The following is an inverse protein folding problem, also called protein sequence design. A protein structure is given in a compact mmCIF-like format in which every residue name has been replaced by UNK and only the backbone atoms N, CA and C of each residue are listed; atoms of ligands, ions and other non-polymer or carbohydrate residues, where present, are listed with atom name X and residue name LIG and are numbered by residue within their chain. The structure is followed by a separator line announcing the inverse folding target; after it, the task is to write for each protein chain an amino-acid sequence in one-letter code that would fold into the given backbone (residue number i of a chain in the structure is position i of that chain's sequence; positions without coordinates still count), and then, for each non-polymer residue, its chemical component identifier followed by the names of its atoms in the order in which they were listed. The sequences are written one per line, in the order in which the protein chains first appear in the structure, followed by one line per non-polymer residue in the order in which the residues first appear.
data_IF_230298892054
#
_entry.id   IF_230298892054
#
_cell.length_a   1.000
_cell.length_b   1.000
_cell.length_c   1.000
_cell.angle_alpha   90.00
_cell.angle_beta   90.00
_cell.angle_gamma   90.00
#
_symmetry.space_group_name_H-M   'P 1'
#
loop_
_entity.id
_entity.type
_entity.pdbx_description
1 polymer ?
#
# COMPACT_ATOMS: atom_id res chain seq x y z
N UNK A 1 -13.34 -8.91 2.65
CA UNK A 1 -14.22 -9.14 2.04
C UNK A 1 -15.73 -8.27 3.23
N UNK A 2 -15.24 -8.46 4.60
CA UNK A 2 -15.99 -8.05 5.44
C UNK A 2 -16.03 -6.16 5.44
N UNK A 3 -14.78 -5.84 5.09
CA UNK A 3 -14.81 -4.56 5.03
C UNK A 3 -15.60 -3.98 3.71
N UNK A 4 -15.44 -4.42 2.42
CA UNK A 4 -15.99 -4.10 1.47
C UNK A 4 -17.91 -4.38 1.17
N UNK A 5 -18.21 -5.72 1.87
CA UNK A 5 -19.57 -5.73 1.81
C UNK A 5 -19.98 -4.66 2.66
N UNK A 6 -19.67 -3.84 4.26
CA UNK A 6 -20.05 -2.69 4.24
C UNK A 6 -20.18 -1.77 3.27
N UNK A 7 -19.49 -1.46 2.70
CA UNK A 7 -19.82 -0.51 1.85
C UNK A 7 -21.06 -0.82 0.75
N UNK A 8 -21.04 -2.04 0.19
CA UNK A 8 -22.16 -2.76 -0.52
C UNK A 8 -23.49 -2.69 -0.39
N UNK A 9 -23.36 -3.12 1.14
CA UNK A 9 -25.02 -2.60 2.41
C UNK A 9 -25.15 -1.59 2.30
N UNK A 10 -24.58 -0.10 1.50
CA UNK A 10 -24.82 1.13 1.68
C UNK A 10 -25.18 1.42 0.62
N UNK A 11 -25.00 0.46 -0.38
CA UNK A 11 -25.54 0.87 -2.02
C UNK A 11 -24.77 1.19 -2.67
N UNK A 12 -23.02 1.12 -2.37
CA UNK A 12 -21.65 1.87 -3.54
C UNK A 12 -21.59 0.92 -4.57
N UNK A 13 -21.33 1.38 -5.66
CA UNK A 13 -20.33 0.25 -6.69
C UNK A 13 -18.70 0.10 -6.19
N UNK A 14 -18.33 -0.77 -5.56
CA UNK A 14 -17.03 -0.90 -5.09
C UNK A 14 -15.95 -1.73 -6.04
N UNK A 15 -15.15 -1.24 -7.16
CA UNK A 15 -13.90 -1.51 -7.43
C UNK A 15 -12.59 -1.76 -6.88
N UNK A 16 -12.29 -3.63 -6.72
CA UNK A 16 -10.86 -3.77 -6.23
C UNK A 16 -9.92 -4.69 -7.13
N UNK A 17 -8.91 -3.66 -7.77
CA UNK A 17 -7.66 -4.36 -8.39
C UNK A 17 -6.65 -4.94 -7.72
N UNK A 18 -6.11 -5.54 -8.52
CA UNK A 18 -4.30 -6.03 -8.05
C UNK A 18 -3.33 -5.08 -8.89
N UNK A 19 -2.77 -4.24 -8.14
CA UNK A 19 -1.31 -3.46 -8.50
C UNK A 19 -0.62 -4.26 -9.79
N UNK A 20 -0.11 -3.54 -10.48
CA UNK A 20 1.37 -4.87 -10.91
C UNK A 20 2.09 -5.04 -10.15
N UNK A 21 2.47 -6.39 -11.03
CA UNK A 21 3.45 -7.38 -10.08
C UNK A 21 2.81 -8.00 -8.51
N UNK A 22 1.23 -8.20 -8.30
CA UNK A 22 0.43 -8.17 -7.57
C UNK A 22 -0.76 -9.42 -7.83
N UNK A 23 -0.93 -10.44 -7.33
CA UNK A 23 -2.14 -11.14 -7.80
C UNK A 23 -2.45 -11.34 -9.29
N UNK A 24 -3.23 -11.55 -9.83
CA UNK A 24 -3.27 -11.46 -11.41
C UNK A 24 -2.92 -10.76 -12.54
N UNK A 25 -2.51 -10.27 -12.06
CA UNK A 25 -1.73 -8.81 -13.03
C UNK A 25 -0.76 -9.15 -13.30
N UNK A 26 0.13 -8.39 -14.59
CA UNK A 26 1.36 -7.95 -15.10
C UNK A 26 2.84 -8.00 -14.11
N UNK A 27 3.57 -9.20 -14.32
CA UNK A 27 4.45 -9.04 -13.52
C UNK A 27 5.77 -8.55 -14.59
N UNK A 28 6.22 -7.32 -13.80
CA UNK A 28 7.30 -6.83 -14.82
C UNK A 28 8.55 -6.70 -14.43
N UNK A 29 9.18 -7.27 -15.69
CA UNK A 29 11.17 -7.04 -15.40
C UNK A 29 11.23 -6.01 -15.34
N UNK A 30 11.60 -5.69 -14.11
CA UNK A 30 11.60 -4.12 -13.11
C UNK A 30 12.96 -3.54 -14.02
N UNK A 31 14.11 -4.56 -14.46
CA UNK A 31 15.14 -3.67 -14.84
C UNK A 31 15.03 -3.46 -16.25
N UNK A 32 14.28 -3.92 -17.35
CA UNK A 32 14.12 -3.79 -18.57
C UNK A 32 12.63 -2.50 -18.99
N UNK A 33 11.77 -2.55 -17.94
CA UNK A 33 10.48 -1.83 -17.53
C UNK A 33 10.34 -1.22 -16.68
N UNK A 34 11.45 -0.12 -15.83
CA UNK A 34 10.91 -0.31 -14.67
C UNK A 34 9.89 0.92 -14.28
N UNK A 35 9.00 1.12 -13.29
CA UNK A 35 7.90 1.83 -13.47
C UNK A 35 8.02 2.65 -11.58
N UNK A 36 7.20 3.51 -11.54
CA UNK A 36 6.76 4.14 -10.43
C UNK A 36 5.40 4.62 -9.83
N UNK A 37 5.34 5.38 -8.73
CA UNK A 37 3.73 5.59 -8.27
C UNK A 37 2.78 6.65 -9.71
N UNK A 38 3.60 6.88 -10.35
CA UNK A 38 3.05 8.05 -11.29
C UNK A 38 2.02 6.89 -12.00
N UNK A 39 2.86 5.40 -12.85
CA UNK A 39 2.48 4.49 -13.24
C UNK A 39 1.16 3.67 -13.07
N UNK A 40 1.80 4.02 -11.14
CA UNK A 40 0.90 2.95 -11.04
C UNK A 40 -0.71 3.90 -10.61
N UNK A 41 -0.28 5.19 -10.83
CA UNK A 41 -1.52 5.99 -10.32
C UNK A 41 -2.18 6.08 -11.96
N UNK A 42 -1.67 5.72 -13.06
CA UNK A 42 -2.46 5.88 -14.36
C UNK A 42 -2.78 4.53 -14.56
N UNK A 43 -2.46 3.40 -14.03
CA UNK A 43 -3.57 2.05 -13.97
C UNK A 43 -4.45 2.57 -12.81
N UNK A 44 -4.28 3.40 -11.88
CA UNK A 44 -5.84 3.13 -11.42
C UNK A 44 -6.63 4.08 -12.40
N UNK A 45 -6.22 5.15 -12.82
CA UNK A 45 -7.23 5.87 -13.97
C UNK A 45 -7.54 5.16 -15.25
N UNK A 46 -6.92 4.00 -15.85
CA UNK A 46 -7.62 3.22 -16.64
C UNK A 46 -8.44 2.25 -16.14
N UNK A 47 -8.26 1.96 -14.86
CA UNK A 47 -9.31 0.93 -14.08
C UNK A 47 -10.51 1.87 -14.45
N UNK A 48 -10.52 2.68 -14.01
CA UNK A 48 -11.82 3.99 -14.00
C UNK A 48 -12.52 4.06 -15.30
N UNK A 49 -11.57 4.52 -16.10
CA UNK A 49 -12.00 4.67 -17.76
C UNK A 49 -12.45 3.22 -18.28
N UNK A 50 -11.88 1.82 -17.82
CA UNK A 50 -12.56 0.72 -18.37
C UNK A 50 -13.98 0.42 -17.76
N UNK A 51 -14.74 0.95 -16.53
CA UNK A 51 -15.70 1.09 -15.78
C UNK A 51 -16.63 1.97 -16.01
N UNK A 52 -16.24 2.94 -17.00
CA UNK A 52 -16.99 4.09 -17.27
C UNK A 52 -16.74 5.38 -16.14
N UNK A 53 -16.12 5.13 -15.43
CA UNK A 53 -16.41 6.07 -14.23
C UNK A 53 -15.54 7.35 -14.38
N UNK A 54 -16.25 8.62 -14.67
CA UNK A 54 -15.73 10.28 -14.49
C UNK A 54 -15.18 10.08 -13.52
N UNK A 55 -15.50 10.01 -12.25
CA UNK A 55 -14.55 10.46 -10.55
C UNK A 55 -15.34 9.48 -9.45
N UNK A 56 -14.47 9.29 -8.73
CA UNK A 56 -14.86 8.41 -7.46
C UNK A 56 -14.11 8.72 -6.11
N UNK A 57 -14.83 8.15 -5.54
CA UNK A 57 -13.68 8.22 -4.04
C UNK A 57 -12.89 7.16 -4.22
N UNK A 58 -11.53 7.04 -3.72
CA UNK A 58 -10.79 6.40 -3.81
C UNK A 58 -10.06 6.45 -2.39
N UNK A 59 -9.90 4.73 -2.57
CA UNK A 59 -8.78 4.98 -0.89
C UNK A 59 -7.37 3.73 -1.16
N UNK A 60 -6.89 3.88 -0.44
CA UNK A 60 -5.18 3.31 -0.35
C UNK A 60 -4.97 2.99 1.08
N UNK A 61 -4.24 1.84 1.32
CA UNK A 61 -3.73 1.48 2.32
C UNK A 61 -2.11 1.66 1.87
N UNK A 62 -1.15 2.37 2.99
CA UNK A 62 0.42 2.07 2.64
C UNK A 62 0.96 2.66 1.28
N UNK A 63 1.59 1.79 0.37
CA UNK A 63 1.91 2.00 -0.59
C UNK A 63 0.69 3.12 -1.66
N UNK A 64 -0.52 2.09 -1.30
CA UNK A 64 -1.60 2.48 -1.92
C UNK A 64 -2.28 3.85 -1.78
N UNK A 65 -2.00 4.08 -0.28
CA UNK A 65 -1.80 5.71 0.27
C UNK A 65 -1.04 6.57 -0.63
N UNK A 66 0.07 6.24 -0.89
CA UNK A 66 0.99 7.01 -1.96
C UNK A 66 0.56 7.36 -3.25
N UNK A 67 -0.43 5.91 -4.10
CA UNK A 67 -1.03 6.18 -5.33
C UNK A 67 -2.07 6.91 -5.18
N UNK A 68 -2.55 6.68 -4.05
CA UNK A 68 -4.01 8.00 -3.47
C UNK A 68 -3.36 9.53 -3.58
N UNK A 69 -2.16 9.76 -3.14
CA UNK A 69 -1.84 11.20 -3.02
C UNK A 69 -1.23 11.57 -4.68
N UNK A 70 -0.30 10.52 -5.17
CA UNK A 70 0.12 10.70 -6.83
C UNK A 70 -1.41 11.02 -7.54
N UNK A 71 -2.67 10.19 -7.30
CA UNK A 71 -3.61 10.79 -8.18
C UNK A 71 -4.25 12.02 -7.71
N UNK A 72 -4.36 12.63 -6.39
CA UNK A 72 -4.33 13.35 -6.03
C UNK A 72 -3.51 14.94 -6.07
N UNK A 73 -2.81 14.92 -6.99
CA UNK A 73 -1.78 15.69 -7.62
C UNK A 73 -1.92 15.87 -8.95
N UNK A 74 -1.64 14.69 -9.39
CA UNK A 74 -1.83 14.30 -10.87
C UNK A 74 -3.23 14.53 -11.87
N UNK A 75 -4.34 13.80 -11.14
CA UNK A 75 -5.64 13.12 -11.80
C UNK A 75 -6.87 14.33 -10.59
N UNK A 76 -6.87 15.17 -10.05
CA UNK A 76 -7.78 15.82 -8.90
C UNK A 76 -9.01 15.91 -9.75
N UNK A 77 -9.71 16.05 -10.80
CA UNK A 77 -10.68 16.00 -11.78
C UNK A 77 -11.43 14.73 -11.18
N UNK A 78 -10.44 13.39 -11.35
CA UNK A 78 -11.38 11.94 -11.20
C UNK A 78 -11.51 11.78 -9.77
N UNK A 79 -11.42 12.88 -8.61
CA UNK A 79 -11.37 12.75 -7.57
C UNK A 79 -12.36 13.27 -7.03
N UNK A 80 -13.50 12.43 -6.23
CA UNK A 80 -14.40 13.18 -5.30
C UNK A 80 -13.88 13.24 -3.72
N UNK A 81 -13.01 12.19 -3.50
CA UNK A 81 -12.59 12.40 -1.94
C UNK A 81 -11.38 11.74 -2.36
N UNK A 82 -10.53 11.63 -1.20
CA UNK A 82 -9.19 10.76 -1.44
C UNK A 82 -9.40 10.26 0.61
N UNK A 83 -8.89 8.62 0.88
CA UNK A 83 -8.84 8.28 1.67
C UNK A 83 -7.24 7.68 1.71
N UNK A 84 -6.53 8.22 2.85
CA UNK A 84 -5.09 7.53 3.14
C UNK A 84 -5.23 6.85 4.34
N UNK A 85 -4.71 5.40 4.45
CA UNK A 85 -4.24 4.80 5.78
C UNK A 85 -3.26 3.95 5.83
N UNK A 86 -2.56 4.68 6.76
CA UNK A 86 -1.40 4.27 7.35
C UNK A 86 -0.53 4.13 6.14
N UNK A 87 -0.51 5.19 5.45
CA UNK A 87 0.58 5.80 4.85
C UNK A 87 1.85 6.97 5.12
N UNK A 88 2.48 7.28 4.01
CA UNK A 88 3.27 8.58 4.17
C UNK A 88 3.21 9.24 2.68
N UNK A 89 3.78 10.57 3.05
CA UNK A 89 3.65 11.40 1.98
C UNK A 89 5.35 11.67 1.57
N UNK A 90 6.07 10.37 1.84
CA UNK A 90 7.29 10.51 1.37
C UNK A 90 7.60 9.50 0.23
N UNK A 91 8.34 9.60 -0.57
CA UNK A 91 8.88 8.42 -1.59
C UNK A 91 10.65 8.79 -1.66
N UNK A 92 10.86 6.97 -1.77
CA UNK A 92 12.50 6.68 -1.89
C UNK A 92 12.70 6.56 -0.59
N UNK A 93 13.75 5.27 -0.43
CA UNK A 93 14.70 5.31 0.66
C UNK A 93 16.09 6.43 0.36
N UNK A 94 16.46 6.88 1.11
CA UNK A 94 17.49 7.68 1.63
C UNK A 94 18.05 6.92 2.37
N UNK A 95 19.32 7.31 2.09
CA UNK A 95 20.43 6.32 3.05
C UNK A 95 19.72 6.21 4.63
N UNK A 96 18.93 6.73 5.36
CA UNK A 96 18.41 7.37 6.74
C UNK A 96 16.98 6.49 6.32
N UNK A 97 16.60 5.38 5.87
CA UNK A 97 15.35 4.97 5.72
C UNK A 97 14.42 6.06 4.79
N UNK A 98 12.81 5.08 5.73
CA UNK A 98 11.98 6.37 4.76
C UNK A 98 11.55 7.52 6.34
N UNK A 99 12.71 7.83 6.69
CA UNK A 99 12.98 9.42 7.55
C UNK A 99 13.42 10.63 6.43
N UNK A 100 12.19 11.55 6.57
CA UNK A 100 13.02 12.73 5.99
C UNK A 100 12.78 14.29 7.06
N UNK A 101 14.11 14.21 7.88
CA UNK A 101 14.70 15.13 8.55
C UNK A 101 13.69 15.37 10.04
N UNK A 102 12.22 15.35 9.85
CA UNK A 102 11.02 15.56 11.00
C UNK A 102 10.34 14.05 11.33
N UNK A 103 10.27 13.80 10.50
CA UNK A 103 9.13 12.56 10.75
C UNK A 103 10.10 10.76 10.62
N UNK A 104 10.10 10.42 11.93
CA UNK A 104 10.16 9.42 12.40
C UNK A 104 10.76 8.06 11.42
N UNK A 105 11.59 7.39 11.36
CA UNK A 105 11.51 5.82 10.34
C UNK A 105 11.23 4.86 11.26
N UNK A 106 11.07 3.69 10.76
CA UNK A 106 10.51 2.40 11.24
C UNK A 106 11.28 1.87 12.68
N UNK A 107 10.32 1.72 13.55
CA UNK A 107 10.50 0.90 14.35
C UNK A 107 11.97 0.11 14.46
N UNK A 108 13.20 0.62 15.36
CA UNK A 108 14.30 -0.63 15.21
C UNK A 108 14.31 -2.23 15.51
N UNK A 109 13.07 -2.76 16.32
CA UNK A 109 12.63 -3.78 16.57
C UNK A 109 11.96 -4.91 15.57
N UNK A 110 11.08 -3.80 15.24
CA UNK A 110 10.53 -4.83 13.66
C UNK A 110 11.54 -4.60 12.71
N UNK A 111 12.34 -3.71 12.73
CA UNK A 111 13.48 -3.89 11.32
C UNK A 111 14.01 -5.39 11.52
N UNK A 112 14.56 -5.05 12.70
CA UNK A 112 15.45 -6.68 13.19
C UNK A 112 14.73 -8.01 12.92
N UNK A 113 13.29 -8.08 13.56
CA UNK A 113 12.39 -9.10 13.30
C UNK A 113 12.24 -9.58 11.62
N UNK A 114 12.03 -8.05 11.01
CA UNK A 114 11.34 -8.11 9.76
C UNK A 114 12.51 -8.76 8.67
N UNK A 115 13.65 -8.29 8.78
CA UNK A 115 15.07 -8.76 8.16
C UNK A 115 15.31 -10.35 8.23
N UNK A 116 15.25 -10.65 10.17
CA UNK A 116 15.35 -12.25 10.30
C UNK A 116 14.01 -12.90 9.56
N UNK A 117 12.93 -12.28 9.22
CA UNK A 117 11.95 -13.41 8.81
C UNK A 117 12.03 -13.21 7.18
N UNK A 118 12.98 -12.48 6.41
CA UNK A 118 12.95 -12.33 5.34
C UNK A 118 14.20 -13.08 4.87
N UNK A 119 14.96 -13.16 5.67
CA UNK A 119 16.48 -14.13 5.35
C UNK A 119 16.55 -15.60 4.93
N UNK A 120 15.28 -15.97 5.63
CA UNK A 120 15.32 -17.47 5.00
C UNK A 120 13.75 -17.45 3.86
N UNK A 121 14.17 -17.58 2.64
CA UNK A 121 13.12 -18.08 2.21
C UNK A 121 12.02 -19.48 1.79
N UNK A 122 10.95 -19.03 1.88
CA UNK A 122 10.38 -20.12 2.35
C UNK A 122 10.31 -21.55 1.30
N UNK A 123 10.09 -22.63 1.86
CA UNK A 123 10.42 -23.78 0.88
C UNK A 123 8.99 -24.01 0.55
N UNK A 124 8.27 -23.70 0.97
CA UNK A 124 6.91 -24.51 0.71
C UNK A 124 5.41 -23.00 0.65
N UNK A 125 4.26 -24.41 -0.08
CA UNK A 125 3.58 -23.23 0.08
C UNK A 125 2.61 -22.42 1.24
N UNK A 126 2.98 -23.75 2.29
CA UNK A 126 2.33 -23.42 3.68
C UNK A 126 3.45 -22.39 4.43
N UNK A 127 4.87 -22.75 4.43
CA UNK A 127 5.80 -21.27 4.96
C UNK A 127 5.61 -20.10 4.37
N UNK A 128 5.14 -20.29 3.22
CA UNK A 128 4.63 -19.15 2.70
C UNK A 128 3.80 -18.00 3.28
N UNK A 129 2.76 -18.91 3.30
CA UNK A 129 0.89 -18.78 4.06
C UNK A 129 1.19 -17.93 5.74
N UNK A 130 2.32 -19.24 6.16
CA UNK A 130 2.62 -18.85 7.64
C UNK A 130 3.59 -17.18 8.32
N UNK A 131 4.39 -17.61 7.00
CA UNK A 131 5.14 -15.90 7.02
C UNK A 131 4.28 -14.77 6.61
N UNK A 132 3.60 -14.81 5.54
CA UNK A 132 2.46 -13.39 5.68
C UNK A 132 2.01 -13.27 7.04
N UNK A 133 1.11 -14.29 7.94
CA UNK A 133 0.26 -13.88 8.79
C UNK A 133 1.41 -13.70 9.97
N UNK A 134 2.87 -14.18 9.72
CA UNK A 134 3.44 -13.49 10.74
C UNK A 134 3.68 -11.96 10.64
N UNK A 135 4.53 -11.44 9.22
CA UNK A 135 4.33 -10.45 8.69
C UNK A 135 3.16 -9.35 9.16
N UNK A 136 1.76 -9.83 9.28
CA UNK A 136 0.87 -9.21 9.72
C UNK A 136 0.68 -9.35 11.30
N UNK A 137 1.00 -9.99 11.84
CA UNK A 137 1.29 -10.27 13.27
C UNK A 137 1.82 -9.09 13.74
N UNK A 138 3.40 -9.15 13.61
CA UNK A 138 4.16 -7.70 13.26
C UNK A 138 3.64 -6.62 13.08
N UNK A 139 2.67 -6.41 12.48
CA UNK A 139 1.94 -4.86 12.19
C UNK A 139 1.34 -4.45 13.44
N UNK A 140 0.53 -5.69 13.49
CA UNK A 140 -0.94 -5.41 14.62
C UNK A 140 -0.74 -4.81 15.77
N UNK A 141 -1.53 -4.05 16.07
CA UNK A 141 -1.22 -2.91 17.37
C UNK A 141 -1.62 -4.06 18.94
N UNK A 142 -2.12 -3.35 19.91
CA UNK A 142 -2.47 -3.96 20.93
C UNK A 142 -3.77 -4.16 21.22
N UNK A 143 -4.81 -3.05 20.65
CA UNK A 143 -6.18 -2.50 20.56
C UNK A 143 -7.17 -3.78 20.47
N UNK A 144 -6.64 -4.74 19.64
CA UNK A 144 -7.54 -5.56 19.23
C UNK A 144 -7.01 -6.85 19.27
N UNK A 145 -7.47 -7.87 19.67
CA UNK A 145 -6.66 -9.33 19.29
C UNK A 145 -6.72 -9.60 18.06
N UNK A 146 -5.40 -10.42 17.64
CA UNK A 146 -5.11 -10.76 16.15
C UNK A 146 -5.51 -12.06 15.60
N UNK A 147 -6.53 -11.64 14.29
CA UNK A 147 -7.51 -12.76 14.05
C UNK A 147 -6.13 -13.77 13.40
N UNK A 148 -5.76 -14.29 13.53
CA UNK A 148 -4.72 -15.18 12.90
C UNK A 148 -5.67 -16.50 11.88
N UNK A 149 -6.71 -16.61 12.67
CA UNK A 149 -7.70 -17.23 11.26
C UNK A 149 -8.47 -16.50 9.74
N UNK A 150 -8.33 -15.31 10.25
CA UNK A 150 -8.72 -14.43 9.38
C UNK A 150 -7.52 -13.90 8.24
N UNK A 151 -5.80 -13.74 8.98
CA UNK A 151 -4.74 -13.35 8.49
C UNK A 151 -4.56 -14.87 7.63
N UNK A 152 -4.77 -16.07 7.89
CA UNK A 152 -4.79 -17.10 7.50
C UNK A 152 -5.72 -17.02 5.81
N UNK A 153 -6.81 -17.01 5.93
CA UNK A 153 -7.55 -16.83 4.49
C UNK A 153 -7.38 -16.27 4.00
N UNK A 154 -6.64 -14.77 4.20
CA UNK A 154 -6.44 -13.36 3.48
C UNK A 154 -4.90 -14.18 2.57
N UNK A 155 -4.00 -14.42 3.88
CA UNK A 155 -2.44 -15.08 3.19
C UNK A 155 -2.46 -16.67 1.86
N UNK A 156 -3.78 -17.07 2.46
CA UNK A 156 -3.97 -18.18 1.46
C UNK A 156 -4.17 -17.81 0.36
N UNK A 157 -5.15 -17.20 -0.15
CA UNK A 157 -6.04 -16.33 -1.10
C UNK A 157 -4.39 -15.48 -1.89
N UNK A 158 -3.79 -14.76 -1.23
CA UNK A 158 -2.63 -13.97 -1.91
C UNK A 158 -1.70 -14.85 -2.51
N UNK A 159 -1.45 -16.23 -1.40
CA UNK A 159 -0.61 -16.62 -2.11
C UNK A 159 -0.61 -17.75 -3.35
N UNK A 160 -2.25 -18.20 -3.11
CA UNK A 160 -2.87 -19.02 -4.29
C UNK A 160 -3.21 -18.02 -5.63
N UNK A 161 -3.01 -16.74 -5.70
CA UNK A 161 -4.02 -16.16 -6.69
C UNK A 161 -2.84 -15.71 -7.58
N UNK A 162 -1.43 -15.23 -6.87
CA UNK A 162 -0.02 -14.71 -7.41
C UNK A 162 0.60 -15.91 -8.55
N UNK A 163 0.68 -14.79 -9.87
CA UNK A 163 1.40 -15.23 -10.66
C UNK A 163 2.73 -15.43 -9.99
N UNK A 164 3.21 -14.49 -9.55
CA UNK A 164 4.64 -14.74 -9.29
C UNK A 164 4.41 -13.54 -7.47
N UNK A 165 4.69 -14.23 -6.75
CA UNK A 165 5.02 -13.55 -5.21
C UNK A 165 6.26 -12.73 -5.24
N UNK A 166 6.74 -13.21 -5.74
CA UNK A 166 8.54 -12.45 -6.12
C UNK A 166 8.19 -11.00 -6.76
N UNK A 167 7.38 -10.71 -7.37
CA UNK A 167 7.57 -9.80 -8.28
C UNK A 167 6.85 -8.37 -7.38
N UNK A 168 6.13 -8.47 -6.37
CA UNK A 168 5.86 -7.48 -5.53
C UNK A 168 7.22 -6.72 -5.15
N UNK A 169 8.61 -7.54 -4.51
CA UNK A 169 9.68 -7.30 -4.25
C UNK A 169 10.12 -5.99 -5.50
N UNK A 170 9.23 -5.80 -6.40
CA UNK A 170 9.89 -3.94 -7.56
C UNK A 170 8.70 -3.01 -6.92
N UNK A 171 7.95 -3.46 -5.77
CA UNK A 171 7.43 -2.36 -5.40
C UNK A 171 8.14 -1.14 -4.66
N UNK A 172 8.94 -1.34 -4.17
CA UNK A 172 10.18 -0.42 -2.77
C UNK A 172 10.79 0.22 -4.29
N UNK A 173 11.30 -0.07 -5.19
CA UNK A 173 11.89 0.13 -6.18
C UNK A 173 11.04 1.16 -7.28
N UNK A 174 9.89 0.74 -7.08
CA UNK A 174 9.00 2.03 -7.96
C UNK A 174 8.75 3.36 -6.97
N UNK A 175 8.50 3.06 -5.61
CA UNK A 175 8.79 3.76 -4.82
C UNK A 175 9.39 4.64 -4.78
N UNK A 176 10.98 4.18 -4.79
CA UNK A 176 12.26 4.89 -4.75
C UNK A 176 12.20 5.37 -5.88
N UNK A 177 11.86 5.25 -7.40
CA UNK A 177 12.05 5.79 -8.52
C UNK A 177 11.16 7.23 -8.58
N UNK A 178 10.06 7.31 -7.13
CA UNK A 178 8.66 8.04 -7.51
C UNK A 178 9.21 9.88 -7.46
N UNK A 179 8.80 10.49 -7.75
CA UNK A 179 9.40 12.14 -7.92
C UNK A 179 7.85 12.99 -7.49
N UNK A 180 8.07 13.65 -6.65
CA UNK A 180 9.02 14.13 -5.54
C UNK A 180 8.67 13.45 -4.41
N UNK A 181 10.06 13.50 -3.68
CA UNK A 181 10.77 12.84 -2.57
C UNK A 181 9.74 13.26 -1.49
N UNK A 182 9.10 14.49 -1.41
CA UNK A 182 8.69 14.78 -0.60
C UNK A 182 7.00 15.60 -0.91
N UNK A 183 6.04 14.99 -0.94
CA UNK A 183 4.73 15.16 -1.79
C UNK A 183 4.16 16.41 -0.73
N UNK A 184 4.56 16.62 0.74
CA UNK A 184 3.89 17.42 1.45
C UNK A 184 3.35 18.57 1.18
N UNK A 185 4.93 19.34 0.78
CA UNK A 185 4.37 21.33 -0.16
C UNK A 185 3.43 21.22 -1.24
N UNK A 186 3.07 19.77 -1.94
CA UNK A 186 1.96 20.00 -3.20
C UNK A 186 0.59 19.15 -2.11
N UNK A 187 0.34 18.46 -1.30
CA UNK A 187 -0.39 18.04 -1.04
C UNK A 187 -1.24 19.34 0.14
N UNK A 188 -0.59 20.07 0.79
CA UNK A 188 -0.56 21.28 1.20
C UNK A 188 -1.78 22.07 0.48
N UNK A 189 -1.53 21.84 -1.10
CA UNK A 189 -2.08 22.63 -1.59
C UNK A 189 -3.53 22.37 -2.09
N UNK A 190 -3.65 20.89 -2.39
CA UNK A 190 -4.83 20.20 -2.63
C UNK A 190 -6.19 20.82 -1.91
N UNK A 191 -7.35 20.68 -2.59
CA UNK A 191 -8.84 20.72 -2.09
C UNK A 191 -9.45 19.28 -1.89
N UNK A 192 -8.96 18.30 -2.39
CA UNK A 192 -9.67 17.16 -2.29
C UNK A 192 -10.03 16.52 -0.85
N UNK A 193 -10.75 16.96 -0.84
CA UNK A 193 -11.94 16.26 0.77
C UNK A 193 -11.07 15.02 1.27
N UNK A 194 -10.03 15.09 2.29
CA UNK A 194 -9.28 13.84 2.53
C UNK A 194 -9.31 13.47 3.66
N UNK A 195 -9.64 12.20 4.24
CA UNK A 195 -9.60 11.50 5.27
C UNK A 195 -8.14 10.43 5.06
N UNK A 196 -7.88 10.72 6.65
CA UNK A 196 -6.29 10.29 7.06
C UNK A 196 -6.40 9.35 8.12
N UNK A 197 -6.54 7.97 7.96
CA UNK A 197 -6.40 6.96 9.27
C UNK A 197 -5.03 6.40 9.14
N UNK A 198 -4.45 6.60 10.67
CA UNK A 198 -3.40 5.94 10.86
C UNK A 198 -3.60 5.34 12.34
N UNK A 199 -2.49 4.01 12.42
CA UNK A 199 -2.49 3.47 13.69
C UNK A 199 -1.70 4.24 14.46
N UNK A 200 -1.53 4.49 15.72
CA UNK A 200 -0.74 5.19 16.95
C UNK A 200 0.26 4.16 17.18
N UNK A 201 0.27 2.72 17.02
CA UNK A 201 0.79 1.93 17.27
C UNK A 201 2.02 1.61 15.50
N UNK A 202 1.39 1.91 14.95
CA UNK A 202 2.32 1.93 13.56
C UNK A 202 4.08 1.11 13.58
N UNK A 203 4.54 0.02 13.57
CA UNK A 203 5.74 0.21 13.69
C UNK A 203 6.86 0.39 12.03
N UNK A 204 5.95 0.43 11.34
CA UNK A 204 7.14 1.13 9.97
C UNK A 204 6.31 2.76 9.70
N UNK A 205 5.67 2.83 9.56
CA UNK A 205 5.15 4.58 9.48
C UNK A 205 4.86 4.62 10.90
N UNK A 206 5.55 5.71 11.70
CA UNK A 206 5.00 5.99 13.06
C UNK A 206 3.86 7.12 12.53
N UNK A 207 3.03 7.14 14.16
CA UNK A 207 1.72 7.91 13.60
C UNK A 207 1.90 9.33 13.13
N UNK A 208 2.77 9.89 13.06
CA UNK A 208 3.50 11.35 12.44
C UNK A 208 3.62 11.80 11.36
N UNK A 209 3.62 10.37 10.55
CA UNK A 209 3.57 10.36 8.97
C UNK A 209 2.08 10.55 8.44
N UNK A 210 1.07 10.25 9.18
CA UNK A 210 -0.53 10.71 9.08
C UNK A 210 -0.71 12.24 10.26
N UNK A 211 -0.02 12.75 10.12
CA UNK A 211 -0.60 13.93 11.02
C UNK A 211 -0.26 15.56 10.44
#
# INVERSE_FOLDING_TARGET
ERFINKFLGEGRFVIRYDNRDTGKTTCVDFNEHPYNLEDMASDAIAVMDAYGIDNGHVAGASMGGMIVQTLMLQHAPRLRTATLIMSTPLSGTTDEGLSAGDLPGPDPDWMEKSISLLSSPPGSREEMIERKIEQFRMLAGTAEEFDSGLQREIATVEVDQAIDLSAAMNHPLAIDNSSPSDRRPLLARTKIPTLVIHGTEDPILPYEHGV
#
